data_IF_850904413674
#
_entry.id   IF_850904413674
#
_cell.length_a   1.000
_cell.length_b   1.000
_cell.length_c   1.000
_cell.angle_alpha   90.00
_cell.angle_beta   90.00
_cell.angle_gamma   90.00
#
_symmetry.space_group_name_H-M   'P 1'
#
loop_
_entity.id
_entity.type
_entity.pdbx_description
1 polymer ?
#
# COMPACT_ATOMS: atom_id res chain seq x y z
N UNK A 1 0.87 12.64 -13.96
CA UNK A 1 0.57 11.53 -14.26
C UNK A 1 0.56 10.74 -12.97
N UNK A 2 -0.03 9.59 -12.82
CA UNK A 2 0.23 8.75 -11.36
C UNK A 2 1.40 7.64 -11.70
N UNK A 3 2.12 7.05 -11.11
CA UNK A 3 2.85 5.85 -10.96
C UNK A 3 2.03 5.45 -9.56
N UNK A 4 1.72 4.17 -9.49
CA UNK A 4 1.80 3.43 -8.58
C UNK A 4 3.01 2.44 -8.01
N UNK A 5 2.69 1.60 -7.54
CA UNK A 5 4.11 0.25 -6.51
C UNK A 5 5.27 0.30 -6.16
N UNK A 6 5.48 2.13 -5.55
CA UNK A 6 6.51 2.58 -5.11
C UNK A 6 6.59 2.00 -3.71
N UNK A 7 7.89 0.84 -3.76
CA UNK A 7 8.45 0.27 -2.30
C UNK A 7 8.21 -1.12 -3.00
N UNK A 8 7.59 -1.89 -4.39
CA UNK A 8 7.50 -3.13 -4.60
C UNK A 8 9.34 -3.89 -4.88
N UNK A 9 9.64 -3.26 -5.72
CA UNK A 9 11.45 -3.67 -5.65
C UNK A 9 12.25 -2.16 -6.03
N UNK A 10 13.40 -3.06 -6.26
CA UNK A 10 14.62 -1.78 -6.05
C UNK A 10 14.42 -1.54 -7.38
N UNK A 11 14.12 -2.38 -8.72
CA UNK A 11 14.12 -1.78 -10.17
C UNK A 11 12.63 -1.38 -10.17
N UNK A 12 11.36 -1.31 -9.53
CA UNK A 12 10.02 -0.58 -9.89
C UNK A 12 10.72 1.11 -9.31
N UNK A 13 11.09 1.23 -8.21
CA UNK A 13 11.92 2.11 -7.29
C UNK A 13 12.68 3.17 -8.33
N UNK A 14 13.92 2.68 -8.99
CA UNK A 14 14.24 3.10 -10.06
C UNK A 14 13.62 3.98 -11.46
N UNK A 15 12.66 3.08 -11.66
CA UNK A 15 12.27 3.51 -12.99
C UNK A 15 11.00 4.43 -12.64
N UNK A 16 10.72 4.40 -11.26
CA UNK A 16 9.73 5.75 -10.89
C UNK A 16 10.54 7.13 -10.38
N UNK A 17 11.65 6.87 -9.79
CA UNK A 17 12.37 7.71 -9.50
C UNK A 17 12.73 8.85 -11.25
N UNK A 18 13.44 7.43 -12.32
CA UNK A 18 13.41 8.29 -13.43
C UNK A 18 12.26 8.85 -14.36
N UNK A 19 10.98 8.51 -13.75
CA UNK A 19 10.12 9.30 -14.85
C UNK A 19 9.65 10.78 -13.90
N UNK A 20 9.57 10.56 -12.21
CA UNK A 20 9.62 11.93 -11.73
C UNK A 20 10.88 12.55 -11.89
N UNK A 21 11.92 12.24 -12.07
CA UNK A 21 13.24 13.24 -12.82
C UNK A 21 12.75 13.76 -14.29
N UNK A 22 12.51 12.94 -14.74
CA UNK A 22 12.42 13.55 -16.32
C UNK A 22 11.00 14.14 -16.40
N UNK A 23 10.09 14.49 -15.29
CA UNK A 23 8.64 15.68 -15.07
C UNK A 23 7.45 14.44 -15.59
N UNK A 24 7.70 13.36 -15.67
CA UNK A 24 6.16 12.65 -16.56
C UNK A 24 5.75 12.25 -15.49
N UNK A 25 6.33 11.74 -14.18
CA UNK A 25 5.06 11.81 -12.65
C UNK A 25 5.29 13.10 -11.93
N UNK A 26 4.26 13.02 -11.21
CA UNK A 26 3.98 14.37 -10.27
C UNK A 26 2.94 13.79 -9.36
N UNK A 27 2.90 12.08 -8.78
CA UNK A 27 1.72 11.63 -7.85
C UNK A 27 2.68 10.20 -7.74
N UNK A 28 2.75 10.27 -6.71
CA UNK A 28 3.52 8.61 -6.50
C UNK A 28 2.30 7.99 -5.19
N UNK A 29 2.62 6.28 -5.81
CA UNK A 29 1.51 5.68 -4.41
C UNK A 29 2.45 4.78 -3.75
N UNK A 30 3.08 5.03 -2.81
CA UNK A 30 3.97 3.61 -2.00
C UNK A 30 3.18 3.09 -1.05
N UNK A 31 3.90 1.44 -1.26
CA UNK A 31 3.76 0.20 -0.45
C UNK A 31 4.05 0.48 0.75
N UNK A 32 3.67 1.01 2.22
CA UNK A 32 4.72 0.89 3.23
C UNK A 32 5.32 -0.32 3.84
N UNK A 33 4.26 -1.55 3.46
CA UNK A 33 4.65 -2.88 3.75
C UNK A 33 5.83 -3.09 3.03
N UNK A 34 6.00 -2.93 2.01
CA UNK A 34 7.34 -3.93 1.00
C UNK A 34 8.66 -3.28 1.98
N UNK A 35 9.79 -4.11 1.65
CA UNK A 35 10.61 -4.01 2.38
C UNK A 35 11.92 -3.11 1.73
N UNK A 36 11.09 -2.73 0.41
CA UNK A 36 12.16 -1.07 0.00
C UNK A 36 11.36 0.16 0.12
N UNK A 37 10.64 0.01 1.14
CA UNK A 37 9.74 1.45 1.03
C UNK A 37 10.52 2.69 1.51
N UNK A 38 11.67 2.37 2.68
CA UNK A 38 12.29 3.48 2.78
C UNK A 38 13.19 4.13 1.60
N UNK A 39 14.16 3.03 1.11
CA UNK A 39 14.90 2.76 -0.32
C UNK A 39 13.96 3.91 -1.35
N UNK A 40 12.80 3.26 -1.67
CA UNK A 40 11.92 4.20 -2.54
C UNK A 40 11.39 5.67 -2.27
N UNK A 41 10.99 5.80 -1.02
CA UNK A 41 10.97 7.18 -0.63
C UNK A 41 11.89 7.77 -0.53
N UNK A 42 13.33 7.49 -0.17
CA UNK A 42 14.28 7.99 -0.06
C UNK A 42 15.08 8.77 -1.52
N UNK A 43 14.66 8.37 -2.45
CA UNK A 43 15.20 8.58 -3.87
C UNK A 43 14.52 9.85 -3.92
N UNK A 44 13.18 9.76 -3.84
CA UNK A 44 12.07 11.22 -4.16
C UNK A 44 11.68 11.82 -3.02
N UNK A 45 12.19 11.72 -1.96
CA UNK A 45 11.79 12.90 -0.90
C UNK A 45 11.46 14.25 -1.04
N UNK A 46 12.52 14.71 -1.85
CA UNK A 46 12.98 15.94 -2.42
C UNK A 46 12.34 16.58 -3.50
N UNK A 47 11.73 16.16 -4.32
CA UNK A 47 10.85 16.33 -5.43
C UNK A 47 9.02 16.36 -4.59
N UNK A 48 9.08 18.05 -5.58
CA UNK A 48 7.76 18.40 -5.66
C UNK A 48 6.67 17.77 -6.16
N UNK A 49 5.95 16.41 -5.43
CA UNK A 49 5.08 15.33 -6.05
C UNK A 49 3.79 15.32 -5.12
N UNK A 50 3.13 14.72 -5.32
CA UNK A 50 2.10 14.04 -4.61
C UNK A 50 2.43 12.55 -4.47
N UNK A 51 2.56 12.70 -2.76
CA UNK A 51 2.67 11.07 -2.10
C UNK A 51 1.34 10.50 -1.66
N UNK A 52 1.01 9.45 -2.12
CA UNK A 52 0.26 8.52 -1.47
C UNK A 52 0.28 7.23 -0.87
N UNK A 53 -0.68 7.13 0.16
CA UNK A 53 -0.36 5.57 0.27
C UNK A 53 -1.06 5.10 -0.43
N UNK A 54 -0.22 3.53 -1.30
CA UNK A 54 -1.04 2.46 -1.74
C UNK A 54 -1.11 0.92 -1.15
N UNK A 55 -2.17 1.47 -0.46
CA UNK A 55 -2.73 0.17 0.51
C UNK A 55 -2.44 -1.31 0.07
N UNK A 56 -1.75 -2.03 0.41
CA UNK A 56 -1.40 -3.07 -0.01
C UNK A 56 -2.21 -4.36 0.85
N UNK A 57 -2.90 -5.19 0.40
CA UNK A 57 -3.42 -5.94 1.11
C UNK A 57 -3.04 -7.69 0.61
N UNK A 58 -1.95 -7.95 -0.73
CA UNK A 58 -1.62 -8.87 -1.28
C UNK A 58 -0.73 -9.63 -1.75
N UNK A 59 0.95 -8.04 -1.51
CA UNK A 59 1.85 -8.51 -1.36
C UNK A 59 2.99 -8.32 -0.47
N UNK A 60 3.97 -9.41 -0.42
CA UNK A 60 4.25 -9.54 1.00
C UNK A 60 3.97 -10.06 1.85
N UNK A 61 4.52 -9.28 3.30
CA UNK A 61 3.61 -9.60 4.34
C UNK A 61 3.52 -8.04 4.95
N UNK A 62 1.97 -8.58 6.00
CA UNK A 62 1.07 -7.33 6.89
C UNK A 62 2.25 -6.88 7.47
N UNK A 63 2.10 -5.73 7.95
CA UNK A 63 3.09 -4.95 9.45
C UNK A 63 1.72 -5.35 10.74
N UNK A 64 0.75 -5.92 10.37
CA UNK A 64 -0.01 -6.28 11.64
C UNK A 64 0.46 -8.01 12.08
N UNK A 65 0.02 -8.24 13.50
CA UNK A 65 0.43 -10.03 13.33
C UNK A 65 -0.96 -10.63 13.02
N UNK A 66 -0.41 -11.42 12.01
CA UNK A 66 -1.29 -12.10 10.71
C UNK A 66 -2.68 -13.00 11.80
N UNK A 67 -2.29 -13.03 12.95
CA UNK A 67 -3.24 -13.48 13.67
C UNK A 67 -4.40 -12.69 14.39
N UNK A 68 -4.30 -11.20 13.73
CA UNK A 68 -5.31 -10.28 14.05
C UNK A 68 -6.29 -10.06 12.73
N UNK A 69 -5.63 -10.45 11.29
CA UNK A 69 -5.62 -10.21 10.47
C UNK A 69 -5.84 -11.61 9.14
N UNK A 70 -6.61 -12.94 10.10
CA UNK A 70 -6.26 -13.85 9.05
C UNK A 70 -7.38 -14.00 7.94
N UNK A 71 -8.08 -12.97 7.39
CA UNK A 71 -8.95 -13.27 6.36
C UNK A 71 -8.06 -12.70 4.84
N UNK A 72 -6.83 -12.17 5.55
CA UNK A 72 -6.06 -11.16 4.35
C UNK A 72 -4.62 -12.19 4.45
N UNK A 73 -4.12 -13.29 5.71
CA UNK A 73 -2.90 -13.76 5.10
C UNK A 73 -2.72 -15.46 4.79
N UNK A 74 -2.79 -15.84 4.48
CA UNK A 74 -1.72 -17.73 4.49
C UNK A 74 -1.36 -18.02 5.69
N UNK A 75 -1.67 -19.21 6.27
CA UNK A 75 -1.07 -20.46 6.88
C UNK A 75 0.45 -19.67 7.38
N UNK A 76 1.13 -19.29 6.64
CA UNK A 76 2.56 -19.00 6.56
C UNK A 76 2.56 -17.50 7.13
N UNK A 77 2.08 -16.61 7.32
CA UNK A 77 1.28 -15.15 7.41
C UNK A 77 1.90 -14.31 6.28
N UNK A 78 2.05 -15.05 5.54
CA UNK A 78 1.99 -13.60 4.23
C UNK A 78 1.11 -13.58 3.78
N UNK A 79 0.42 -12.41 3.05
CA UNK A 79 -0.54 -11.92 2.22
C UNK A 79 -0.88 -13.10 1.60
N UNK A 80 -3.08 -12.88 0.87
CA UNK A 80 -2.72 -13.95 0.29
C UNK A 80 -2.92 -12.92 -0.95
N UNK A 81 -2.37 -13.76 -2.35
CA UNK A 81 -2.13 -13.40 -3.38
C UNK A 81 -3.32 -12.77 -3.91
N UNK A 82 -3.23 -11.67 -4.82
CA UNK A 82 -4.55 -11.09 -6.05
C UNK A 82 -5.21 -11.95 -6.84
N UNK A 83 -4.50 -13.15 -7.15
CA UNK A 83 -4.97 -13.95 -7.59
C UNK A 83 -6.47 -15.16 -6.59
N UNK A 84 -5.17 -15.51 -5.54
CA UNK A 84 -6.21 -16.34 -4.47
C UNK A 84 -7.28 -15.62 -3.94
N UNK A 85 -7.24 -14.31 -3.76
CA UNK A 85 -8.37 -13.16 -3.54
C UNK A 85 -9.40 -13.33 -4.50
N UNK A 86 -9.16 -13.00 -6.13
CA UNK A 86 -9.96 -13.09 -6.92
C UNK A 86 -10.41 -13.90 -7.38
N UNK A 87 -9.65 -15.73 -6.81
CA UNK A 87 -10.33 -16.90 -6.98
C UNK A 87 -11.65 -17.51 -5.96
N UNK A 88 -11.69 -16.26 -5.10
CA UNK A 88 -12.86 -16.79 -4.32
C UNK A 88 -14.30 -16.34 -4.96
N UNK A 89 -15.32 -16.87 -4.70
CA UNK A 89 -16.21 -17.14 -4.71
C UNK A 89 -17.05 -15.71 -4.57
N UNK A 90 -17.16 -15.56 -3.17
CA UNK A 90 -17.47 -14.55 -2.48
C UNK A 90 -16.26 -13.48 -1.85
N UNK A 91 -16.31 -12.35 -1.67
CA UNK A 91 -15.75 -11.57 -0.80
C UNK A 91 -15.65 -11.55 0.88
N UNK A 92 -14.67 -12.60 1.28
CA UNK A 92 -14.07 -13.24 2.33
C UNK A 92 -13.52 -12.23 2.88
N UNK A 93 -12.70 -10.99 2.56
CA UNK A 93 -12.53 -9.67 3.25
C UNK A 93 -13.27 -8.99 4.08
N UNK A 94 -12.21 -9.40 5.67
CA UNK A 94 -13.06 -8.96 6.88
C UNK A 94 -12.89 -7.24 6.71
N UNK A 95 -13.91 -6.19 6.68
CA UNK A 95 -13.38 -4.89 6.67
C UNK A 95 -12.77 -4.33 7.88
N UNK A 96 -12.97 -4.74 9.22
CA UNK A 96 -12.46 -4.34 10.60
C UNK A 96 -10.40 -5.20 9.95
N UNK A 97 -10.64 -6.14 9.76
CA UNK A 97 -8.70 -6.13 9.73
C UNK A 97 -8.55 -5.78 8.85
N UNK A 98 -8.94 -5.38 7.26
CA UNK A 98 -8.58 -3.92 6.73
C UNK A 98 -8.37 -3.23 7.06
N UNK A 99 -8.80 -2.73 8.50
CA UNK A 99 -8.59 -1.32 8.75
C UNK A 99 -7.70 -1.45 9.79
N UNK A 100 -7.12 -2.64 10.54
CA UNK A 100 -6.51 -2.63 11.27
C UNK A 100 -4.82 -2.67 10.50
N UNK A 101 -4.99 -3.03 9.05
CA UNK A 101 -3.94 -3.52 8.70
C UNK A 101 -3.44 -2.03 8.07
N UNK A 102 -4.95 -1.49 7.34
CA UNK A 102 -4.37 0.27 6.73
C UNK A 102 -4.07 0.96 7.57
N UNK A 103 -4.37 1.00 8.59
CA UNK A 103 -4.07 1.58 9.68
C UNK A 103 -2.62 1.75 10.30
N UNK A 104 -1.78 0.17 10.49
CA UNK A 104 -0.43 0.07 10.50
C UNK A 104 0.24 0.46 9.35
N UNK A 105 -0.51 0.37 8.37
CA UNK A 105 0.51 0.88 6.48
C UNK A 105 0.69 2.64 7.03
N UNK A 106 -0.39 3.32 7.37
CA UNK A 106 -0.40 4.90 7.69
C UNK A 106 0.62 5.24 9.10
N UNK A 107 0.65 4.29 9.73
CA UNK A 107 1.67 4.38 10.85
C UNK A 107 2.72 4.63 10.38
N UNK A 108 3.25 3.22 9.73
CA UNK A 108 4.47 3.20 8.52
C UNK A 108 4.91 4.32 7.84
N UNK A 109 3.91 4.37 6.76
CA UNK A 109 4.21 5.49 5.96
C UNK A 109 4.32 7.12 6.83
N UNK A 110 3.63 7.16 7.83
CA UNK A 110 4.17 8.01 8.80
C UNK A 110 5.45 8.53 9.32
N UNK A 111 6.10 7.27 9.75
CA UNK A 111 7.34 6.91 9.98
C UNK A 111 8.08 7.19 9.14
N UNK A 112 8.23 6.51 7.85
CA UNK A 112 9.26 6.51 6.64
C UNK A 112 9.25 8.23 6.37
N UNK A 113 7.82 8.72 6.15
CA UNK A 113 8.44 9.90 5.20
C UNK A 113 7.73 11.79 5.86
N UNK A 114 7.56 11.18 7.34
CA UNK A 114 7.17 12.78 8.33
C UNK A 114 5.88 12.91 8.40
N UNK A 115 5.26 12.73 7.25
CA UNK A 115 3.99 13.84 7.19
C UNK A 115 3.03 12.46 6.97
N UNK A 116 1.34 12.75 6.80
CA UNK A 116 0.28 12.00 5.82
C UNK A 116 0.39 12.21 4.45
N UNK A 117 0.28 11.15 4.00
CA UNK A 117 -0.40 11.15 2.39
C UNK A 117 -1.45 11.88 2.28
N UNK A 118 -0.69 12.12 0.83
CA UNK A 118 -2.19 13.38 0.32
C UNK A 118 -3.15 12.65 -0.44
N UNK A 119 -3.35 11.52 -0.51
CA UNK A 119 -5.08 10.19 -1.18
C UNK A 119 -3.76 8.97 -0.61
N UNK A 120 -5.32 8.64 -0.22
CA UNK A 120 -5.30 7.12 -0.12
C UNK A 120 -5.76 5.73 -1.73
N UNK A 121 -5.53 4.93 -1.89
CA UNK A 121 -5.93 3.70 -2.95
C UNK A 121 -5.50 2.70 -2.27
N UNK A 122 -6.27 1.25 -3.52
CA UNK A 122 -5.56 0.03 -2.57
C UNK A 122 -4.87 -0.84 -4.35
N UNK A 123 -4.14 -1.58 -3.85
CA UNK A 123 -3.01 -2.44 -4.79
C UNK A 123 -3.67 -3.81 -5.22
N UNK A 124 -4.01 -3.71 -6.20
CA UNK A 124 -4.30 -5.02 -7.65
C UNK A 124 -5.88 -6.00 -6.39
N UNK A 125 -6.05 -5.30 -5.77
CA UNK A 125 -7.43 -6.12 -5.17
C UNK A 125 -8.49 -5.57 -5.50
N UNK A 126 -9.63 -6.17 -6.01
CA UNK A 126 -11.01 -5.86 -6.09
C UNK A 126 -11.69 -6.68 -5.54
N UNK A 127 -12.28 -5.58 -4.65
CA UNK A 127 -12.82 -6.11 -3.31
C UNK A 127 -14.36 -5.11 -2.62
N UNK A 128 -15.22 -5.13 -2.56
CA UNK A 128 -15.88 -3.87 -2.01
C UNK A 128 -15.58 -3.60 -0.29
N UNK A 129 -15.56 -4.53 0.53
CA UNK A 129 -15.12 -4.09 1.90
C UNK A 129 -13.62 -3.71 2.26
N UNK A 130 -12.63 -3.89 0.90
CA UNK A 130 -11.40 -3.15 1.02
C UNK A 130 -11.75 -1.86 0.58
N UNK A 131 -12.52 -1.28 -0.68
CA UNK A 131 -12.83 -0.01 -1.05
C UNK A 131 -13.63 0.56 -0.31
N UNK A 132 -14.13 -0.28 0.72
CA UNK A 132 -15.18 0.60 1.54
C UNK A 132 -14.08 1.18 3.17
N UNK A 133 -13.11 0.23 3.42
CA UNK A 133 -12.30 0.20 4.92
C UNK A 133 -11.18 1.76 3.85
N UNK A 134 -10.82 1.91 2.47
CA UNK A 134 -9.79 2.90 2.33
C UNK A 134 -10.58 4.16 2.49
N UNK A 135 -11.91 4.23 1.68
CA UNK A 135 -12.80 5.41 1.72
C UNK A 135 -13.50 5.74 3.15
N UNK A 136 -13.14 5.03 4.52
CA UNK A 136 -13.46 5.12 5.41
C UNK A 136 -11.79 5.77 6.20
N UNK A 137 -10.71 5.34 6.07
CA UNK A 137 -9.34 5.91 6.18
C UNK A 137 -8.75 6.99 5.64
N UNK A 138 -9.45 7.35 4.80
CA UNK A 138 -9.31 8.72 4.29
C UNK A 138 -10.23 9.62 5.01
N UNK A 139 -11.39 9.33 5.66
CA UNK A 139 -12.12 10.67 6.70
C UNK A 139 -11.54 10.78 8.03
N UNK A 140 -10.67 9.93 8.41
CA UNK A 140 -10.29 10.08 9.41
C UNK A 140 -8.60 11.07 9.43
N UNK A 141 -8.09 10.58 8.23
CA UNK A 141 -6.50 11.96 8.10
C UNK A 141 -6.67 12.74 7.63
#
# INVERSE_FOLDING_TARGET
MRADDLSFSEAVNLGILKSVKDGLINSVGIMPNMVYAEHGYSLIKDENIALGQHTNICAGKPLTDPKLIPSLVREDGSFCTSKEIRERQEDTIDVKECEIETEAQLKRFIEITGRMPDYFEGHAVFSENFFYNIKKCCKKA
#
